data_IF_192575888345
#
_entry.id   IF_192575888345
#
_cell.length_a   1.000
_cell.length_b   1.000
_cell.length_c   1.000
_cell.angle_alpha   90.00
_cell.angle_beta   90.00
_cell.angle_gamma   90.00
#
_symmetry.space_group_name_H-M   'P 1'
#
loop_
_entity.id
_entity.type
_entity.pdbx_description
1 polymer ?
#
# COMPACT_ATOMS: atom_id res chain seq x y z
N UNK A 1 19.74 5.60 2.05
CA UNK A 1 19.46 7.09 2.84
C UNK A 1 19.44 7.60 4.12
N UNK A 2 19.84 9.25 4.05
CA UNK A 2 20.38 9.70 5.24
C UNK A 2 19.59 9.94 6.04
N UNK A 3 19.28 9.60 7.50
CA UNK A 3 18.35 9.64 8.23
C UNK A 3 17.68 11.08 8.56
N UNK A 4 18.50 12.21 8.15
CA UNK A 4 18.34 14.34 7.86
C UNK A 4 16.83 13.59 6.85
N UNK A 5 17.18 13.08 5.80
CA UNK A 5 16.15 13.25 4.51
C UNK A 5 14.62 12.85 5.40
N UNK A 6 14.96 11.67 5.72
CA UNK A 6 13.78 10.56 6.10
C UNK A 6 12.89 11.46 7.56
N UNK A 7 14.22 12.11 8.53
CA UNK A 7 13.22 13.27 9.30
C UNK A 7 12.08 14.21 8.57
N UNK A 8 12.78 15.21 7.37
CA UNK A 8 12.25 15.87 6.58
C UNK A 8 10.51 15.60 6.22
N UNK A 9 11.35 13.90 5.72
CA UNK A 9 9.96 13.60 4.49
C UNK A 9 8.80 13.23 5.89
N UNK A 10 8.95 12.34 7.14
CA UNK A 10 8.14 12.44 8.05
C UNK A 10 7.46 13.64 8.07
N UNK A 11 8.30 15.14 8.28
CA UNK A 11 7.78 15.80 8.91
C UNK A 11 6.84 16.66 7.82
N UNK A 12 6.82 16.29 6.58
CA UNK A 12 6.11 16.81 5.20
C UNK A 12 4.94 15.66 5.38
N UNK A 13 5.09 14.24 5.54
CA UNK A 13 3.71 14.11 5.46
C UNK A 13 3.01 13.36 6.71
N UNK A 14 3.29 14.04 7.43
CA UNK A 14 2.72 14.14 9.20
C UNK A 14 2.30 15.84 9.06
N UNK A 15 2.01 16.59 7.93
CA UNK A 15 1.45 17.81 8.47
C UNK A 15 0.10 17.95 8.80
N UNK A 16 -0.45 18.70 9.21
CA UNK A 16 -2.04 18.23 9.60
C UNK A 16 -2.48 19.29 8.57
N UNK A 17 -2.60 19.30 7.93
CA UNK A 17 -3.67 19.99 6.70
C UNK A 17 -5.28 19.61 6.52
N UNK A 18 -6.08 20.10 8.21
CA UNK A 18 -7.60 19.85 7.78
C UNK A 18 -8.39 21.05 7.57
N UNK A 19 -8.98 21.12 7.00
CA UNK A 19 -10.15 21.89 6.17
C UNK A 19 -11.25 21.83 6.71
N UNK A 20 -11.85 20.92 7.02
CA UNK A 20 -12.93 20.50 7.19
C UNK A 20 -13.83 20.16 9.11
N UNK A 21 -15.11 20.90 9.49
CA UNK A 21 -15.35 20.26 10.63
C UNK A 21 -15.79 18.99 11.07
N UNK A 22 -16.03 18.52 12.41
CA UNK A 22 -16.21 17.54 12.42
C UNK A 22 -14.87 16.05 12.78
N UNK A 23 -14.05 16.48 12.62
CA UNK A 23 -12.30 15.43 12.95
C UNK A 23 -11.85 16.32 13.96
N UNK A 24 -11.16 15.53 14.74
CA UNK A 24 -10.21 16.55 15.42
C UNK A 24 -9.48 17.27 14.90
N UNK A 25 -8.47 18.09 15.84
CA UNK A 25 -7.56 18.97 15.10
C UNK A 25 -6.41 18.87 16.23
N UNK A 26 -5.36 18.50 16.22
CA UNK A 26 -3.64 18.89 16.63
C UNK A 26 -3.81 17.38 16.76
N UNK A 27 -4.02 16.53 16.33
CA UNK A 27 -3.76 14.84 16.87
C UNK A 27 -2.68 14.69 15.54
N UNK A 28 -2.14 14.96 14.66
CA UNK A 28 -1.48 14.21 13.87
C UNK A 28 0.01 14.18 14.75
N UNK A 29 0.51 15.66 14.92
CA UNK A 29 1.68 15.55 15.74
C UNK A 29 1.73 14.77 16.81
N UNK A 30 1.16 14.98 17.82
CA UNK A 30 1.21 13.61 18.90
C UNK A 30 0.86 12.29 18.55
N UNK A 31 0.08 11.91 17.78
CA UNK A 31 0.39 10.43 17.50
C UNK A 31 1.91 10.12 16.69
N UNK A 32 2.04 11.07 15.58
CA UNK A 32 3.55 11.13 15.24
C UNK A 32 4.47 10.88 16.14
N UNK A 33 4.32 11.79 17.15
CA UNK A 33 5.73 11.28 17.83
C UNK A 33 5.62 10.42 18.92
N UNK A 34 4.58 9.88 19.22
CA UNK A 34 3.98 8.74 19.97
C UNK A 34 4.11 7.40 18.79
N UNK A 35 4.52 7.10 17.74
CA UNK A 35 4.52 6.30 17.14
C UNK A 35 6.23 6.47 16.78
N UNK A 36 6.99 7.48 16.72
CA UNK A 36 8.20 7.43 16.34
C UNK A 36 8.90 7.25 18.21
N UNK A 37 8.47 7.73 19.13
CA UNK A 37 9.05 6.95 20.10
C UNK A 37 9.01 5.76 20.49
N UNK A 38 7.91 4.86 20.74
CA UNK A 38 7.72 3.21 20.39
C UNK A 38 8.85 2.71 19.60
N UNK A 39 9.24 3.62 17.99
CA UNK A 39 10.38 2.93 17.48
C UNK A 39 11.06 3.14 17.35
N UNK A 40 11.29 3.83 18.82
CA UNK A 40 12.96 4.41 19.14
C UNK A 40 14.11 5.28 18.72
N UNK A 41 13.19 6.23 18.67
CA UNK A 41 13.17 7.87 18.06
C UNK A 41 13.77 7.87 16.96
N UNK A 42 13.87 6.64 15.86
CA UNK A 42 14.11 7.08 14.66
C UNK A 42 13.05 6.95 13.86
N UNK A 43 13.56 8.20 12.50
CA UNK A 43 12.18 8.55 11.28
C UNK A 43 11.92 7.29 10.97
N UNK A 44 10.20 7.34 11.49
CA UNK A 44 9.12 6.24 10.92
C UNK A 44 9.76 5.79 8.79
N UNK A 45 10.00 6.76 8.28
CA UNK A 45 9.89 6.34 6.45
C UNK A 45 11.53 5.40 6.68
N UNK A 46 12.63 5.97 7.15
CA UNK A 46 13.47 5.25 7.26
C UNK A 46 13.83 3.92 7.95
N UNK A 47 13.07 3.44 8.73
CA UNK A 47 12.60 2.47 9.31
C UNK A 47 12.13 1.62 8.43
N UNK A 48 10.48 2.27 7.78
CA UNK A 48 10.16 1.00 6.38
C UNK A 48 10.86 1.38 5.29
N UNK A 49 11.66 1.90 5.02
CA UNK A 49 12.45 1.96 3.92
C UNK A 49 13.63 1.12 3.84
N UNK A 50 13.92 0.56 5.35
CA UNK A 50 15.26 0.08 5.42
C UNK A 50 14.49 -1.89 5.70
N UNK A 51 13.53 -1.53 6.49
CA UNK A 51 12.88 -3.22 6.74
C UNK A 51 12.71 -3.52 4.70
N UNK A 52 12.01 -2.72 4.07
CA UNK A 52 11.76 -3.66 2.50
C UNK A 52 12.76 -3.58 2.16
N UNK A 53 13.86 -2.90 2.21
CA UNK A 53 15.46 -3.09 1.40
C UNK A 53 16.29 -4.57 2.14
N UNK A 54 15.81 -4.47 3.77
CA UNK A 54 16.15 -5.75 3.74
C UNK A 54 15.72 -7.20 3.95
N UNK A 55 14.29 -7.26 3.77
CA UNK A 55 13.48 -8.45 3.24
C UNK A 55 12.92 -8.36 2.34
N UNK A 56 13.09 -7.59 1.13
CA UNK A 56 12.44 -7.68 -0.27
C UNK A 56 13.28 -8.09 -0.49
N UNK A 57 13.67 -9.36 -1.92
CA UNK A 57 14.57 -9.57 -2.93
C UNK A 57 13.88 -9.58 -4.32
N UNK A 58 14.41 -10.17 -5.02
CA UNK A 58 13.98 -9.93 -6.92
C UNK A 58 13.70 -11.03 -6.71
N UNK A 59 12.23 -11.06 -7.52
CA UNK A 59 11.39 -12.08 -7.75
C UNK A 59 10.31 -12.45 -6.35
N UNK A 60 10.45 -11.81 -5.02
CA UNK A 60 9.53 -12.10 -4.07
C UNK A 60 8.34 -11.30 -4.40
N UNK A 61 7.55 -11.66 -3.97
CA UNK A 61 6.02 -11.08 -3.88
C UNK A 61 5.69 -10.32 -2.67
N UNK A 62 4.82 -9.36 -3.15
CA UNK A 62 4.87 -8.46 -2.61
C UNK A 62 3.62 -8.09 -2.30
N UNK A 63 2.65 -8.59 -1.40
CA UNK A 63 1.13 -8.34 -1.04
C UNK A 63 1.02 -6.74 -0.98
N UNK A 64 0.57 -5.77 -1.76
CA UNK A 64 -0.61 -4.41 -1.44
C UNK A 64 -1.81 -4.77 -1.54
N UNK A 65 -2.52 -4.53 -0.23
CA UNK A 65 -3.57 -4.62 0.31
C UNK A 65 -4.12 -2.92 0.41
N UNK A 66 -5.07 -2.50 -0.40
CA UNK A 66 -5.79 -1.25 -0.30
C UNK A 66 -6.61 -1.20 -1.11
N UNK A 67 -7.82 0.14 -1.09
CA UNK A 67 -9.13 0.28 -1.09
C UNK A 67 -9.82 0.43 0.18
N UNK A 68 -10.93 1.63 0.49
CA UNK A 68 -11.36 1.51 1.13
C UNK A 68 -12.41 2.75 0.57
N UNK A 69 -14.11 1.87 1.63
CA UNK A 69 -15.00 2.83 0.84
C UNK A 69 -16.20 2.50 1.75
N UNK A 70 -17.19 3.31 1.15
CA UNK A 70 -18.65 2.96 1.41
C UNK A 70 -19.45 2.71 0.78
N UNK A 71 -20.49 2.42 0.82
CA UNK A 71 -21.49 1.97 -0.21
C UNK A 71 -22.35 3.88 -0.16
N UNK A 72 -22.43 4.26 0.65
CA UNK A 72 -23.03 5.86 0.76
C UNK A 72 -22.52 6.72 0.16
N UNK A 73 -21.15 6.70 0.44
CA UNK A 73 -20.49 7.75 -0.12
C UNK A 73 -19.44 7.74 -0.60
N UNK A 74 -18.95 6.86 -0.79
CA UNK A 74 -18.01 5.92 -1.80
C UNK A 74 -18.15 4.93 -2.42
N UNK A 75 -19.23 4.67 -3.48
CA UNK A 75 -19.16 3.31 -3.73
C UNK A 75 -18.70 2.65 -4.60
N UNK A 76 -17.20 3.47 -4.67
CA UNK A 76 -16.26 3.19 -5.72
C UNK A 76 -14.29 2.99 -5.10
N UNK A 77 -14.76 3.24 -3.75
CA UNK A 77 -13.67 3.51 -2.75
C UNK A 77 -13.44 4.89 -2.87
N UNK A 78 -12.35 4.99 -1.84
CA UNK A 78 -11.49 6.87 -1.90
C UNK A 78 -10.50 6.68 -2.28
N UNK A 79 -9.62 7.97 -2.01
CA UNK A 79 -8.43 7.84 -3.37
C UNK A 79 -7.37 8.00 -2.49
N UNK A 80 -7.88 7.71 -1.07
CA UNK A 80 -6.23 7.45 -0.75
C UNK A 80 -6.40 6.25 -0.12
N UNK A 81 -4.77 6.07 0.07
CA UNK A 81 -5.05 4.58 -0.50
C UNK A 81 -3.85 3.70 -1.92
N UNK A 82 -5.35 3.56 -2.72
CA UNK A 82 -4.57 3.81 -4.16
C UNK A 82 -3.46 4.23 -5.07
N UNK A 83 -3.20 5.30 -4.82
CA UNK A 83 -2.23 6.03 -5.28
C UNK A 83 -0.98 5.78 -4.46
N UNK A 84 -0.75 5.84 -2.99
CA UNK A 84 0.39 5.32 -2.39
C UNK A 84 0.57 3.89 -2.57
N UNK A 85 -0.22 3.38 -2.63
CA UNK A 85 -0.12 1.76 -3.46
C UNK A 85 0.56 1.81 -4.52
N UNK A 86 0.22 2.95 -5.45
CA UNK A 86 0.65 2.35 -7.02
C UNK A 86 1.86 3.27 -6.80
N UNK A 87 2.34 4.31 -6.16
CA UNK A 87 3.93 4.77 -6.04
C UNK A 87 4.38 3.83 -5.40
N UNK A 88 4.16 2.76 -4.35
CA UNK A 88 5.09 1.87 -3.84
C UNK A 88 5.11 0.62 -4.52
N UNK A 89 3.80 -0.06 -4.93
CA UNK A 89 4.47 -1.54 -5.70
C UNK A 89 5.08 -0.29 -7.74
N UNK A 90 5.33 0.36 -7.83
CA UNK A 90 6.37 1.16 -9.12
C UNK A 90 7.63 0.80 -8.24
N UNK A 91 7.97 0.98 -6.79
CA UNK A 91 9.55 1.10 -6.27
C UNK A 91 9.84 -0.10 -6.15
N UNK A 92 9.17 -1.08 -5.51
CA UNK A 92 8.75 -2.75 -5.58
C UNK A 92 9.52 -3.24 -6.61
N UNK A 93 8.42 -2.95 -7.67
CA UNK A 93 8.77 -3.97 -8.88
C UNK A 93 9.92 -3.07 -9.58
N UNK A 94 10.04 -1.95 -9.86
CA UNK A 94 11.14 -1.82 -10.65
C UNK A 94 12.27 -1.23 -10.27
N UNK A 95 12.15 -0.89 -8.93
CA UNK A 95 13.33 -0.14 -8.22
C UNK A 95 14.11 -1.81 -7.48
N UNK A 96 13.02 -2.85 -6.98
CA UNK A 96 13.69 -3.89 -6.07
C UNK A 96 13.56 -5.17 -7.28
N UNK A 97 12.67 -5.11 -8.07
CA UNK A 97 12.82 -6.30 -9.39
C UNK A 97 11.11 -7.58 -8.01
N UNK A 98 10.97 -6.99 -7.26
CA UNK A 98 9.90 -7.68 -6.81
C UNK A 98 8.91 -7.93 -7.57
N UNK A 99 7.86 -8.87 -7.37
CA UNK A 99 6.87 -9.00 -7.93
C UNK A 99 5.65 -8.20 -7.06
N UNK A 100 4.82 -7.45 -7.32
CA UNK A 100 3.47 -7.15 -6.56
C UNK A 100 2.13 -8.04 -6.89
N UNK A 101 1.55 -7.59 -5.97
CA UNK A 101 0.31 -8.45 -6.48
C UNK A 101 -0.94 -7.19 -5.41
N UNK A 102 -1.99 -6.82 -6.00
CA UNK A 102 -2.99 -5.92 -5.63
C UNK A 102 -4.13 -6.99 -4.71
N UNK A 103 -4.26 -6.36 -3.72
CA UNK A 103 -5.82 -6.92 -3.22
C UNK A 103 -6.40 -5.75 -3.10
N UNK A 104 -8.01 -6.56 -3.01
CA UNK A 104 -8.99 -5.50 -2.89
C UNK A 104 -10.59 -5.59 -3.02
N UNK A 105 -11.26 -5.17 -2.85
CA UNK A 105 -12.91 -5.16 -2.76
C UNK A 105 -13.35 -4.91 -4.38
N UNK A 106 -14.03 -6.04 -4.58
CA UNK A 106 -14.59 -5.52 -6.11
C UNK A 106 -15.01 -4.35 -6.23
N UNK A 107 -16.29 -3.54 -5.71
CA UNK A 107 -16.07 -2.35 -6.16
C UNK A 107 -15.01 -0.91 -6.00
N UNK A 108 -13.61 -1.32 -5.48
CA UNK A 108 -12.57 -0.42 -5.83
C UNK A 108 -11.56 -0.94 -6.77
N UNK A 109 -12.19 -1.88 -7.33
CA UNK A 109 -11.41 -2.62 -8.87
C UNK A 109 -10.72 -1.36 -9.73
N UNK A 110 -11.67 -0.83 -9.82
CA UNK A 110 -11.77 0.24 -11.45
C UNK A 110 -10.76 1.08 -11.04
N UNK A 111 -11.22 1.96 -9.72
CA UNK A 111 -9.88 3.11 -9.58
C UNK A 111 -8.43 2.83 -8.95
N UNK A 112 -8.19 1.34 -8.48
CA UNK A 112 -6.96 0.91 -8.75
C UNK A 112 -6.53 0.16 -9.41
N UNK A 113 -6.64 -0.14 -10.53
CA UNK A 113 -6.57 -0.63 -11.52
C UNK A 113 -6.28 0.39 -12.52
N UNK A 114 -6.65 1.68 -12.70
CA UNK A 114 -6.64 3.19 -13.06
C UNK A 114 -5.11 3.70 -12.36
N UNK A 115 -5.61 3.20 -10.82
CA UNK A 115 -4.03 4.22 -10.38
C UNK A 115 -2.51 3.35 -10.47
N UNK A 116 -3.03 2.15 -10.56
CA UNK A 116 -2.00 1.09 -10.84
C UNK A 116 -0.86 1.52 -12.12
N UNK A 117 -1.74 1.33 -12.91
CA UNK A 117 -1.42 1.48 -15.19
C UNK A 117 -1.41 2.74 -15.14
N UNK A 118 -1.68 4.08 -14.17
CA UNK A 118 -0.97 5.50 -13.99
C UNK A 118 0.81 5.66 -13.60
N UNK A 119 0.58 4.79 -12.33
CA UNK A 119 1.92 4.42 -12.10
C UNK A 119 2.87 3.43 -13.09
N UNK A 120 2.55 3.32 -14.30
CA UNK A 120 3.51 2.69 -15.89
C UNK A 120 2.96 0.98 -15.41
N UNK A 121 2.27 0.55 -14.29
CA UNK A 121 2.48 -0.87 -14.16
C UNK A 121 1.11 -1.31 -14.92
N UNK A 122 1.46 -2.54 -15.92
CA UNK A 122 0.30 -3.19 -16.40
C UNK A 122 0.02 -4.30 -15.54
N UNK A 123 -1.66 -3.43 -15.41
CA UNK A 123 -2.22 -5.20 -14.66
C UNK A 123 -2.48 -6.29 -15.36
N UNK A 124 -2.60 -7.57 -15.50
CA UNK A 124 -2.59 -8.52 -16.31
C UNK A 124 -3.14 -9.95 -15.68
N UNK A 125 -3.65 -10.61 -16.07
CA UNK A 125 -4.27 -11.67 -15.51
C UNK A 125 -2.84 -13.12 -15.16
N UNK A 126 -3.34 -14.01 -14.44
CA UNK A 126 -2.58 -14.40 -13.81
C UNK A 126 -1.33 -15.24 -14.58
N UNK A 127 -1.70 -15.77 -15.99
CA UNK A 127 -0.86 -16.75 -16.70
C UNK A 127 -0.10 -15.51 -17.54
N UNK A 128 -0.50 -14.58 -18.07
CA UNK A 128 0.19 -13.43 -18.47
C UNK A 128 1.76 -12.78 -17.24
N UNK A 129 1.30 -12.41 -16.06
CA UNK A 129 1.62 -12.15 -15.14
C UNK A 129 3.09 -13.31 -14.62
N UNK A 130 3.07 -14.47 -14.92
CA UNK A 130 4.06 -15.53 -14.54
C UNK A 130 5.00 -15.18 -15.55
N UNK A 131 4.57 -14.29 -16.62
CA UNK A 131 6.15 -14.38 -17.53
C UNK A 131 6.32 -13.07 -18.36
N UNK A 132 5.59 -12.38 -17.64
CA UNK A 132 5.65 -10.62 -17.86
C UNK A 132 6.66 -9.67 -16.56
N UNK A 133 7.49 -9.59 -16.86
CA UNK A 133 8.19 -8.87 -16.09
C UNK A 133 7.40 -7.30 -15.97
N UNK A 134 8.04 -6.13 -14.56
CA UNK A 134 7.23 -4.80 -14.87
C UNK A 134 5.37 -4.79 -14.95
N UNK A 135 4.65 -6.11 -14.19
CA UNK A 135 3.39 -6.20 -14.30
C UNK A 135 2.96 -6.67 -13.11
N UNK A 136 1.59 -6.40 -12.73
CA UNK A 136 0.71 -6.77 -11.58
C UNK A 136 -0.17 -7.70 -11.68
N UNK A 137 -1.09 -8.37 -10.54
CA UNK A 137 -2.53 -8.79 -10.79
C UNK A 137 -2.83 -8.54 -9.46
N UNK A 138 -4.42 -8.50 -9.42
CA UNK A 138 -5.70 -7.80 -8.86
C UNK A 138 -6.04 -9.21 -8.09
N UNK A 139 -5.94 -9.33 -6.89
CA UNK A 139 -6.56 -10.22 -6.47
C UNK A 139 -8.15 -9.42 -5.48
N UNK A 140 -9.17 -10.02 -5.73
CA UNK A 140 -10.82 -9.64 -4.92
C UNK A 140 -11.07 -10.60 -4.13
N UNK A 141 -10.76 -9.40 -2.83
CA UNK A 141 -10.83 -10.37 -1.47
C UNK A 141 -12.53 -10.48 -1.94
N UNK A 142 -12.95 -11.32 -0.62
CA UNK A 142 -14.53 -11.50 -1.04
C UNK A 142 -15.13 -11.12 0.06
N UNK A 143 -16.32 -10.43 0.25
CA UNK A 143 -16.93 -9.76 0.89
C UNK A 143 -17.29 -10.92 2.45
N UNK A 144 -17.22 -10.07 3.58
CA UNK A 144 -18.06 -11.20 4.74
C UNK A 144 -16.63 -11.96 5.66
N UNK A 145 -16.74 -11.96 6.91
CA UNK A 145 -15.60 -12.02 7.60
C UNK A 145 -14.69 -13.60 7.42
N UNK A 146 -15.74 -14.50 7.74
CA UNK A 146 -15.25 -15.92 7.61
C UNK A 146 -14.79 -16.13 5.91
N UNK A 147 -15.49 -15.15 5.10
CA UNK A 147 -14.82 -15.76 3.51
C UNK A 147 -13.27 -15.21 3.28
N UNK A 148 -13.31 -13.76 3.81
CA UNK A 148 -12.25 -12.90 4.29
C UNK A 148 -11.10 -13.50 4.97
N UNK A 149 -11.14 -14.52 5.55
CA UNK A 149 -9.81 -14.88 6.25
C UNK A 149 -9.79 -16.42 5.66
N UNK A 150 -10.70 -16.88 4.84
CA UNK A 150 -10.20 -18.17 4.36
C UNK A 150 -10.00 -17.80 3.09
N UNK A 151 -10.13 -16.73 2.27
CA UNK A 151 -9.48 -15.88 1.09
C UNK A 151 -7.95 -15.64 1.50
N UNK A 152 -7.58 -14.96 2.18
CA UNK A 152 -6.01 -14.24 3.52
C UNK A 152 -5.77 -15.43 3.64
N UNK A 153 -5.84 -16.73 3.92
CA UNK A 153 -5.07 -18.01 4.58
C UNK A 153 -4.34 -18.27 2.81
N UNK A 154 -5.56 -18.54 1.90
CA UNK A 154 -5.08 -18.71 0.33
C UNK A 154 -3.74 -17.99 0.03
N UNK A 155 -4.13 -17.05 0.24
CA UNK A 155 -3.58 -15.15 -0.57
C UNK A 155 -1.35 -15.98 0.02
N UNK A 156 -1.71 -15.97 1.29
CA UNK A 156 -0.91 -16.49 2.50
C UNK A 156 0.48 -17.70 1.31
N UNK A 157 -0.71 -18.20 1.50
CA UNK A 157 -0.36 -20.07 0.96
C UNK A 157 -0.08 -19.83 -0.65
N UNK A 158 -0.80 -19.33 -1.01
CA UNK A 158 0.09 -19.22 -2.54
C UNK A 158 1.13 -18.52 -3.26
N UNK A 159 1.16 -17.27 -2.52
CA UNK A 159 2.14 -16.52 -3.17
C UNK A 159 3.46 -16.28 -2.41
N UNK A 160 3.40 -17.08 -0.65
CA UNK A 160 4.42 -17.20 0.39
C UNK A 160 5.27 -15.40 0.34
N UNK A 161 4.27 -14.24 0.51
CA UNK A 161 4.88 -12.66 0.46
C UNK A 161 5.47 -12.79 1.85
#
# INVERSE_FOLDING_TARGET
MPKIIADAIDQLISIEMRFGSGLPRGVIRPLYEAARDVQGGEPLVYQAARALLEHVRQRDTVLIVTGSGSRFGLPRGETDGPLGAASLGRVLDFGLGARTVYVCDEPHLGPIVASVEAAGISVLDAERFEHRPHSTLIEIHPPGDTAGQSFATQLLDKYQP
#
